data_IF_933325715630
#
_entry.id   IF_933325715630
#
_cell.length_a   1.000
_cell.length_b   1.000
_cell.length_c   1.000
_cell.angle_alpha   90.00
_cell.angle_beta   90.00
_cell.angle_gamma   90.00
#
_symmetry.space_group_name_H-M   'P 1'
#
loop_
_entity.id
_entity.type
_entity.pdbx_description
1 polymer ?
#
# COMPACT_ATOMS: atom_id res chain seq x y z
N UNK A 1 30.41 -52.77 47.63
CA UNK A 1 31.49 -52.28 47.06
C UNK A 1 31.14 -50.51 47.44
N UNK A 2 32.39 -49.89 47.61
CA UNK A 2 31.87 -48.24 47.28
C UNK A 2 31.22 -47.83 45.77
N UNK A 3 30.49 -46.76 45.70
CA UNK A 3 30.66 -45.37 46.46
C UNK A 3 29.97 -44.68 45.62
N UNK A 4 29.41 -43.10 46.02
CA UNK A 4 29.82 -42.65 47.21
C UNK A 4 28.09 -41.93 47.27
N UNK A 5 27.95 -40.48 48.41
CA UNK A 5 26.98 -39.80 48.59
C UNK A 5 26.80 -38.44 48.20
N UNK A 6 25.75 -38.11 48.16
CA UNK A 6 25.73 -36.41 48.52
C UNK A 6 26.26 -35.86 49.49
N UNK A 7 26.34 -34.37 49.22
CA UNK A 7 26.32 -33.08 49.86
C UNK A 7 25.03 -32.02 49.21
N UNK A 8 24.69 -31.47 50.43
CA UNK A 8 23.74 -30.87 50.50
C UNK A 8 24.11 -29.42 50.97
N UNK A 9 23.49 -27.99 50.73
CA UNK A 9 23.28 -26.84 51.12
C UNK A 9 21.51 -26.28 50.75
N UNK A 10 21.44 -25.71 51.99
CA UNK A 10 19.85 -25.24 52.18
C UNK A 10 19.78 -23.96 51.35
N UNK A 11 18.42 -23.99 51.45
CA UNK A 11 17.89 -22.49 51.22
C UNK A 11 16.74 -22.10 52.68
N UNK A 12 16.66 -20.46 52.78
CA UNK A 12 16.01 -19.71 53.57
C UNK A 12 16.82 -18.51 53.89
N UNK A 13 16.00 -16.82 54.33
CA UNK A 13 14.69 -16.11 54.05
C UNK A 13 14.95 -14.84 53.45
N UNK A 14 14.51 -13.93 53.53
CA UNK A 14 13.25 -13.96 54.04
C UNK A 14 12.57 -12.60 52.71
N UNK A 15 11.71 -11.78 53.93
CA UNK A 15 10.91 -10.73 52.81
C UNK A 15 10.95 -9.28 53.10
N UNK A 16 10.81 -7.96 52.77
CA UNK A 16 11.44 -6.77 52.84
C UNK A 16 10.66 -5.62 53.40
N UNK A 17 11.14 -4.23 52.77
CA UNK A 17 11.00 -2.74 53.87
C UNK A 17 11.35 -3.07 55.19
N UNK A 18 11.40 -1.68 55.09
CA UNK A 18 10.87 -0.22 55.15
C UNK A 18 11.46 0.90 54.72
N UNK A 19 11.48 2.07 54.06
CA UNK A 19 11.34 3.17 54.45
C UNK A 19 11.42 3.79 55.40
N UNK A 20 11.79 5.73 55.62
CA UNK A 20 11.84 6.66 54.80
C UNK A 20 13.22 7.64 55.33
N UNK A 21 13.61 8.27 54.07
CA UNK A 21 13.46 10.24 54.58
C UNK A 21 13.44 11.03 53.28
N UNK A 22 12.80 12.19 53.23
CA UNK A 22 13.56 13.71 52.75
C UNK A 22 13.55 14.71 53.33
N UNK A 23 14.85 15.12 53.45
CA UNK A 23 14.35 16.53 53.22
C UNK A 23 16.02 17.31 52.09
N UNK A 24 15.38 17.88 51.49
CA UNK A 24 16.58 18.42 50.54
C UNK A 24 16.38 19.94 49.63
N UNK A 25 15.46 20.81 49.29
CA UNK A 25 15.06 21.67 48.61
C UNK A 25 16.25 22.71 48.34
N UNK A 26 16.38 22.32 46.96
CA UNK A 26 17.14 23.63 46.74
C UNK A 26 16.62 24.50 45.05
N UNK A 27 16.42 25.95 45.35
CA UNK A 27 15.72 26.75 44.10
C UNK A 27 17.08 27.11 43.21
N UNK A 28 17.40 27.12 41.88
CA UNK A 28 18.47 27.81 41.18
C UNK A 28 17.24 27.82 40.02
N UNK A 29 16.94 29.22 40.07
CA UNK A 29 16.79 30.24 39.09
C UNK A 29 16.51 30.67 37.44
N UNK A 30 15.84 30.45 36.93
CA UNK A 30 15.60 31.02 35.79
C UNK A 30 16.67 31.94 35.19
N UNK A 31 17.44 32.04 34.02
CA UNK A 31 18.46 33.03 33.47
C UNK A 31 17.49 33.55 32.29
N UNK A 32 16.62 34.57 32.28
CA UNK A 32 16.22 35.37 31.77
C UNK A 32 17.69 35.78 30.51
N UNK A 33 17.67 34.92 29.36
CA UNK A 33 18.32 35.80 28.52
C UNK A 33 18.07 36.58 27.90
N UNK A 34 18.48 38.14 27.97
CA UNK A 34 17.66 39.52 27.91
C UNK A 34 18.53 39.75 26.72
N UNK A 35 17.59 39.83 25.22
CA UNK A 35 17.82 40.07 24.47
C UNK A 35 18.42 41.39 24.29
N UNK A 36 19.57 41.77 23.66
CA UNK A 36 20.11 43.14 23.60
C UNK A 36 19.41 43.81 22.56
N UNK A 37 19.01 45.09 22.92
CA UNK A 37 18.85 46.25 22.12
C UNK A 37 19.50 46.60 21.01
N UNK A 38 18.52 45.97 19.76
CA UNK A 38 19.47 46.41 18.35
C UNK A 38 19.07 48.17 18.27
N UNK A 39 20.12 49.10 17.72
CA UNK A 39 19.97 50.36 17.71
C UNK A 39 19.45 50.50 16.15
N UNK A 40 18.45 49.98 15.54
CA UNK A 40 18.62 50.80 14.29
C UNK A 40 18.53 51.99 14.33
N UNK A 41 19.76 52.70 13.51
CA UNK A 41 19.79 54.06 12.66
C UNK A 41 18.67 54.58 11.65
N UNK A 42 17.90 55.49 12.52
CA UNK A 42 17.52 56.41 11.59
C UNK A 42 18.12 57.30 10.13
N UNK A 43 17.74 56.91 9.41
CA UNK A 43 18.65 57.38 8.03
C UNK A 43 17.68 58.33 7.04
N UNK A 44 16.59 58.89 7.37
CA UNK A 44 15.99 59.59 6.69
C UNK A 44 16.51 60.67 5.61
N UNK A 45 16.23 60.93 4.32
CA UNK A 45 15.72 62.30 3.70
C UNK A 45 17.40 61.92 2.41
N UNK A 46 17.28 61.77 1.36
CA UNK A 46 17.69 62.61 0.92
C UNK A 46 17.59 62.23 -0.65
N UNK A 47 17.00 62.47 -2.17
CA UNK A 47 16.79 62.69 -3.30
C UNK A 47 17.20 61.27 -4.18
N UNK A 48 16.46 61.30 -5.18
CA UNK A 48 16.02 62.39 -6.32
C UNK A 48 14.98 62.11 -7.09
N UNK A 49 13.97 63.43 -7.55
CA UNK A 49 13.13 63.00 -8.47
C UNK A 49 13.35 63.02 -9.88
N UNK A 50 13.37 61.89 -10.03
CA UNK A 50 13.74 61.37 -11.33
C UNK A 50 12.72 60.28 -12.56
N UNK A 51 12.44 59.28 -11.45
CA UNK A 51 11.41 58.17 -12.29
C UNK A 51 10.37 58.23 -12.41
N UNK A 52 9.76 59.42 -11.86
CA UNK A 52 8.55 59.43 -12.01
C UNK A 52 7.82 59.81 -13.20
N UNK A 53 9.28 60.11 -14.08
CA UNK A 53 8.78 60.49 -15.39
C UNK A 53 9.06 59.55 -16.36
N UNK A 54 9.33 58.88 -15.83
CA UNK A 54 8.80 57.26 -17.72
C UNK A 54 7.34 56.45 -17.26
N UNK A 55 7.18 56.44 -16.51
CA UNK A 55 5.57 56.05 -15.88
C UNK A 55 4.13 56.88 -16.70
N UNK A 56 4.44 58.42 -16.33
CA UNK A 56 3.60 58.98 -17.49
C UNK A 56 3.92 58.72 -19.07
N UNK A 57 5.17 58.96 -19.23
CA UNK A 57 5.32 58.45 -21.28
C UNK A 57 4.89 57.28 -21.24
N UNK A 58 4.57 56.21 -20.62
CA UNK A 58 3.94 55.13 -21.15
C UNK A 58 2.42 54.98 -21.13
N UNK A 59 2.34 56.09 -20.30
CA UNK A 59 0.96 56.51 -20.53
C UNK A 59 -0.23 57.27 -21.51
N UNK A 60 0.58 57.67 -21.93
CA UNK A 60 0.46 58.85 -23.32
C UNK A 60 0.67 58.58 -24.16
N UNK A 61 1.76 57.54 -24.48
CA UNK A 61 1.71 56.90 -25.60
C UNK A 61 0.92 55.80 -25.99
N UNK A 62 0.05 55.16 -24.35
CA UNK A 62 -0.50 54.38 -25.05
C UNK A 62 -2.30 54.93 -25.42
N UNK A 63 -2.42 56.07 -24.99
CA UNK A 63 -3.74 57.14 -24.96
C UNK A 63 -3.51 57.57 -26.90
N UNK A 64 -2.32 58.04 -26.61
CA UNK A 64 -2.12 58.21 -28.52
C UNK A 64 -2.33 57.34 -29.42
N UNK A 65 -2.46 55.77 -29.11
CA UNK A 65 -2.30 55.16 -29.96
C UNK A 65 -3.88 54.52 -30.03
N UNK A 66 -5.07 54.64 -29.02
CA UNK A 66 -6.05 54.73 -29.55
C UNK A 66 -6.91 55.64 -29.92
N UNK A 67 -6.26 56.74 -30.38
CA UNK A 67 -7.16 57.80 -31.32
C UNK A 67 -6.67 57.90 -32.84
N UNK A 68 -5.93 57.04 -33.66
CA UNK A 68 -5.67 56.52 -35.10
C UNK A 68 -6.72 55.26 -35.40
N UNK A 69 -7.28 55.64 -36.55
CA UNK A 69 -7.69 54.29 -37.46
C UNK A 69 -9.03 53.66 -36.57
N UNK A 70 -9.83 53.00 -36.67
CA UNK A 70 -10.31 52.91 -38.15
C UNK A 70 -11.34 52.26 -39.10
N UNK A 71 -12.25 51.44 -38.12
CA UNK A 71 -13.63 50.46 -38.26
C UNK A 71 -12.71 49.53 -39.15
N UNK A 72 -12.29 48.27 -38.10
CA UNK A 72 -12.41 47.09 -38.38
C UNK A 72 -13.03 45.93 -37.05
N UNK A 73 -13.72 44.71 -37.62
CA UNK A 73 -14.37 44.32 -36.84
C UNK A 73 -13.13 43.30 -35.38
N UNK A 74 -13.66 43.00 -34.29
CA UNK A 74 -12.78 42.74 -33.38
C UNK A 74 -11.78 41.45 -33.52
N UNK A 75 -10.68 41.33 -33.16
CA UNK A 75 -9.45 40.05 -33.91
C UNK A 75 -9.23 39.33 -32.61
N UNK A 76 -9.03 37.70 -32.54
CA UNK A 76 -9.37 37.10 -31.29
C UNK A 76 -8.10 37.31 -30.35
N UNK A 77 -7.05 38.19 -30.52
CA UNK A 77 -5.57 38.30 -29.89
C UNK A 77 -5.97 39.44 -29.03
N UNK A 78 -7.27 40.30 -28.79
CA UNK A 78 -7.91 40.96 -27.97
C UNK A 78 -8.52 40.02 -26.91
N UNK A 79 -9.00 39.00 -27.24
CA UNK A 79 -9.60 38.25 -26.40
C UNK A 79 -8.39 37.04 -25.64
N UNK A 80 -7.89 36.74 -26.53
CA UNK A 80 -6.46 36.13 -26.02
C UNK A 80 -5.68 36.57 -24.75
N UNK A 81 -5.57 37.93 -25.01
CA UNK A 81 -4.88 38.87 -24.05
C UNK A 81 -5.44 39.19 -22.99
N UNK A 82 -7.09 39.00 -22.84
CA UNK A 82 -8.14 39.28 -21.82
C UNK A 82 -8.00 38.54 -20.85
N UNK A 83 -8.01 36.90 -21.73
CA UNK A 83 -8.50 36.07 -21.25
C UNK A 83 -7.04 35.67 -20.20
N UNK A 84 -5.96 36.00 -20.67
CA UNK A 84 -4.85 36.17 -19.82
C UNK A 84 -4.43 37.03 -18.83
N UNK A 85 -5.03 38.16 -18.86
CA UNK A 85 -5.35 39.16 -17.70
C UNK A 85 -6.41 38.83 -16.57
N UNK A 86 -7.55 38.11 -17.06
CA UNK A 86 -8.48 37.33 -16.37
C UNK A 86 -8.09 36.36 -15.17
N UNK A 87 -7.18 35.28 -16.28
CA UNK A 87 -6.26 34.47 -15.60
C UNK A 87 -5.21 35.11 -14.64
N UNK A 88 -4.49 36.08 -15.06
CA UNK A 88 -3.74 36.74 -13.71
C UNK A 88 -4.07 37.40 -12.79
N UNK A 89 -5.15 38.11 -13.20
CA UNK A 89 -6.32 38.82 -12.22
C UNK A 89 -7.07 37.33 -11.24
N UNK A 90 -7.21 36.12 -11.42
CA UNK A 90 -8.00 35.20 -10.71
C UNK A 90 -6.66 34.29 -9.99
N UNK A 91 -5.01 34.54 -10.57
CA UNK A 91 -4.35 34.12 -9.56
C UNK A 91 -3.98 35.02 -8.88
N UNK A 92 -4.70 34.04 -7.38
CA UNK A 92 -4.39 34.07 -6.49
C UNK A 92 -2.96 33.46 -5.34
N UNK A 93 -1.55 34.14 -5.50
CA UNK A 93 -0.24 33.37 -4.86
C UNK A 93 -0.74 33.68 -3.73
N UNK A 94 -1.75 33.29 -2.63
CA UNK A 94 -1.78 33.66 -1.10
C UNK A 94 -2.75 32.74 -0.69
N UNK A 95 -3.50 31.71 -1.11
CA UNK A 95 -4.36 30.44 -0.63
C UNK A 95 -3.17 29.25 -0.77
N UNK A 96 -2.47 28.98 0.29
CA UNK A 96 -1.47 27.75 0.28
C UNK A 96 -2.28 26.52 0.27
N UNK A 97 -2.27 25.98 -0.39
CA UNK A 97 -3.08 24.30 -0.86
C UNK A 97 -2.92 23.85 0.47
N UNK A 98 -3.82 22.80 1.16
CA UNK A 98 -3.62 21.81 1.83
C UNK A 98 -3.00 20.83 2.21
N UNK A 99 -2.11 20.09 1.46
CA UNK A 99 -1.76 18.62 0.47
C UNK A 99 -1.41 18.29 2.00
N UNK A 100 -1.58 16.56 1.69
CA UNK A 100 -1.00 15.62 2.48
C UNK A 100 -0.07 14.35 1.54
N UNK A 101 0.85 14.10 2.22
CA UNK A 101 1.58 13.05 1.60
C UNK A 101 1.30 11.71 2.37
N UNK A 102 0.63 10.37 1.94
CA UNK A 102 0.66 9.34 2.92
C UNK A 102 1.45 8.24 1.81
N UNK A 103 2.87 7.72 2.61
CA UNK A 103 3.80 7.15 2.19
C UNK A 103 4.02 5.76 2.58
N UNK A 104 3.50 4.55 2.13
CA UNK A 104 4.42 3.40 2.75
C UNK A 104 5.33 2.98 2.72
N UNK A 105 6.04 2.19 3.96
CA UNK A 105 7.63 2.44 4.30
C UNK A 105 8.03 1.17 3.35
N UNK A 106 7.58 0.36 2.70
CA UNK A 106 7.90 -0.57 1.65
C UNK A 106 8.09 -0.14 0.85
N UNK A 107 8.10 1.20 0.21
CA UNK A 107 8.67 1.48 -1.48
C UNK A 107 10.13 1.93 -0.71
N UNK A 108 10.81 1.44 -1.57
CA UNK A 108 12.12 1.57 -1.62
C UNK A 108 12.74 2.57 -1.99
N UNK A 109 14.16 3.06 -0.80
CA UNK A 109 14.66 4.32 -0.65
C UNK A 109 13.66 5.47 -0.73
N UNK A 110 12.15 5.40 0.39
CA UNK A 110 11.35 6.47 0.22
C UNK A 110 11.87 7.96 0.67
N UNK A 111 12.79 7.90 1.26
CA UNK A 111 13.62 9.39 1.97
C UNK A 111 13.94 9.98 0.49
N UNK A 112 14.53 9.44 -0.35
CA UNK A 112 14.89 10.23 -1.23
C UNK A 112 13.76 10.68 -1.87
N UNK A 113 12.83 10.28 -2.48
CA UNK A 113 11.45 11.37 -2.86
C UNK A 113 11.12 11.86 -1.83
N UNK A 114 10.90 11.74 -0.56
CA UNK A 114 10.30 12.94 0.57
C UNK A 114 11.60 13.56 0.47
N UNK A 115 12.94 13.65 -0.19
CA UNK A 115 13.72 14.86 -0.06
C UNK A 115 13.51 15.98 -1.65
N UNK A 116 13.03 15.19 -1.96
CA UNK A 116 12.44 16.51 -3.66
C UNK A 116 11.23 16.84 -3.14
N UNK A 117 10.15 16.49 -2.16
CA UNK A 117 8.88 17.15 -2.06
C UNK A 117 8.32 18.57 -2.12
N UNK A 118 8.01 19.56 -2.16
CA UNK A 118 7.16 21.02 -1.60
C UNK A 118 7.31 20.94 -0.08
N UNK A 119 8.24 21.64 0.66
CA UNK A 119 8.51 21.36 1.93
C UNK A 119 6.76 21.65 2.82
N UNK A 120 5.94 22.39 2.33
CA UNK A 120 4.61 22.67 2.70
C UNK A 120 3.47 21.76 2.38
N UNK A 121 4.14 20.79 2.21
CA UNK A 121 3.09 19.85 1.97
C UNK A 121 3.57 18.44 3.32
N UNK A 122 2.38 18.09 3.65
CA UNK A 122 2.40 17.24 5.14
C UNK A 122 2.55 16.32 4.51
N UNK A 123 3.79 15.50 5.10
CA UNK A 123 3.95 13.88 5.32
C UNK A 123 3.46 13.53 6.33
N UNK A 124 3.41 12.03 5.98
CA UNK A 124 2.51 11.05 7.15
C UNK A 124 3.19 10.07 6.74
N UNK A 125 3.76 9.60 6.99
CA UNK A 125 4.18 7.42 7.32
C UNK A 125 3.23 6.94 7.78
N UNK A 126 2.79 5.88 6.75
CA UNK A 126 2.17 4.96 7.30
C UNK A 126 3.20 3.97 8.10
N UNK A 127 2.42 3.27 9.34
CA UNK A 127 3.00 1.84 10.22
C UNK A 127 3.04 0.76 8.68
N UNK A 128 3.55 -0.16 8.12
CA UNK A 128 3.54 -1.14 7.58
C UNK A 128 3.07 -2.36 8.17
N UNK A 129 2.87 -2.73 9.20
CA UNK A 129 2.62 -3.56 10.23
C UNK A 129 1.03 -3.28 10.65
N UNK A 130 0.27 -2.21 10.34
CA UNK A 130 -1.32 -1.88 10.40
C UNK A 130 -1.15 -1.31 9.20
N UNK A 131 -2.89 -1.34 9.17
CA UNK A 131 -3.66 -1.29 7.91
C UNK A 131 -3.87 0.32 7.90
N UNK A 132 -3.38 0.57 6.60
CA UNK A 132 -2.69 1.96 5.82
C UNK A 132 -4.08 2.88 5.79
N UNK A 133 -5.26 2.40 5.01
CA UNK A 133 -6.66 3.04 5.18
C UNK A 133 -7.51 3.28 6.40
N UNK A 134 -7.07 2.95 7.40
CA UNK A 134 -7.35 3.02 8.52
C UNK A 134 -6.76 3.83 9.15
N UNK A 135 -5.83 3.89 8.95
CA UNK A 135 -4.32 5.20 9.34
C UNK A 135 -4.85 6.37 8.56
N UNK A 136 -5.41 5.98 7.51
CA UNK A 136 -5.62 7.78 6.71
C UNK A 136 -6.69 8.06 6.79
N UNK A 137 -7.57 7.55 7.69
CA UNK A 137 -9.05 8.30 8.23
C UNK A 137 -8.91 8.58 9.70
N UNK A 138 -7.97 7.86 10.31
CA UNK A 138 -7.23 8.11 11.37
C UNK A 138 -6.53 9.41 11.55
N UNK A 139 -5.95 10.00 10.56
CA UNK A 139 -4.75 10.81 10.47
C UNK A 139 -5.63 12.24 10.15
N UNK A 140 -6.81 11.73 9.07
CA UNK A 140 -7.31 13.30 8.61
C UNK A 140 -9.09 13.02 9.54
N UNK A 141 -9.42 11.84 10.39
CA UNK A 141 -10.60 12.10 11.07
C UNK A 141 -11.04 13.52 12.14
N UNK A 142 -11.89 14.50 11.75
CA UNK A 142 -11.90 16.11 11.92
C UNK A 142 -10.68 17.60 11.21
N UNK A 143 -10.30 16.81 10.60
CA UNK A 143 -9.71 17.61 9.58
C UNK A 143 -10.92 18.16 8.50
N UNK A 144 -10.63 19.35 7.90
CA UNK A 144 -11.19 19.97 6.77
C UNK A 144 -10.51 20.52 5.89
N UNK A 145 -10.88 20.81 4.44
CA UNK A 145 -10.34 22.05 3.29
C UNK A 145 -9.04 21.24 2.84
N UNK A 146 -8.90 19.77 3.25
CA UNK A 146 -7.33 19.22 2.06
C UNK A 146 -7.71 19.43 0.88
N UNK A 147 -6.58 19.97 0.09
CA UNK A 147 -6.69 20.41 -1.35
C UNK A 147 -6.34 19.16 -2.10
N UNK A 148 -5.38 18.05 -1.72
CA UNK A 148 -4.69 17.24 -2.30
C UNK A 148 -4.31 15.89 -1.34
N UNK A 149 -4.37 14.79 -2.02
CA UNK A 149 -3.72 13.92 -1.25
C UNK A 149 -3.22 13.04 -2.45
N UNK A 150 -1.69 12.57 -1.55
CA UNK A 150 -1.13 11.95 -2.31
C UNK A 150 -0.71 10.81 -1.69
N UNK A 151 -0.95 9.73 -2.80
CA UNK A 151 -0.13 7.99 -2.40
C UNK A 151 0.50 7.23 -2.71
N UNK A 152 1.90 7.57 -1.84
CA UNK A 152 2.72 7.13 -2.83
C UNK A 152 3.27 5.76 -2.26
N UNK A 153 2.80 4.49 -2.87
CA UNK A 153 2.95 2.72 -2.49
C UNK A 153 3.13 2.02 -3.74
N UNK A 154 2.90 0.61 -3.07
CA UNK A 154 2.95 -0.36 -4.31
C UNK A 154 1.50 -0.53 -4.99
N UNK A 155 1.93 -0.94 -6.08
CA UNK A 155 -0.08 -1.32 -6.91
C UNK A 155 0.26 -2.33 -7.76
N UNK A 156 -1.25 -2.81 -8.46
CA UNK A 156 -1.58 -3.39 -9.52
C UNK A 156 -2.52 -3.31 -9.80
N UNK A 157 -3.39 -4.33 -11.15
CA UNK A 157 -4.90 -3.92 -11.67
C UNK A 157 -5.71 -3.50 -10.66
N UNK A 158 -6.14 -2.21 -10.53
CA UNK A 158 -7.49 -2.15 -9.74
C UNK A 158 -6.99 -2.57 -8.56
N UNK A 159 -5.94 -1.93 -7.59
CA UNK A 159 -5.20 -3.09 -6.63
C UNK A 159 -4.44 -2.20 -5.83
N UNK A 160 -4.44 -1.22 -5.10
CA UNK A 160 -3.60 -0.70 -4.22
C UNK A 160 -3.06 -0.46 -2.68
N UNK A 161 -2.04 -1.49 -2.88
CA UNK A 161 -1.89 -1.70 -1.25
C UNK A 161 -1.08 -0.73 -0.28
N UNK A 162 -1.98 -0.65 1.00
CA UNK A 162 -1.77 0.43 2.10
C UNK A 162 -1.40 -0.36 3.38
N UNK A 163 -0.36 -0.02 3.58
CA UNK A 163 0.22 -0.99 4.84
C UNK A 163 0.12 -2.36 4.80
N UNK A 164 -0.98 -2.99 6.09
CA UNK A 164 -1.46 -4.51 5.27
C UNK A 164 -2.57 -4.42 4.81
N UNK A 165 -3.46 -3.29 4.26
CA UNK A 165 -4.57 -3.00 3.73
C UNK A 165 -4.22 -3.20 2.66
N UNK A 166 -5.50 -3.14 1.49
CA UNK A 166 -5.47 -2.86 -0.01
C UNK A 166 -6.78 -2.33 -0.37
N UNK A 167 -6.53 -1.02 -1.00
CA UNK A 167 -8.04 -0.66 -1.96
C UNK A 167 -7.81 -1.57 -3.40
N UNK A 168 -9.43 -2.05 -3.21
CA UNK A 168 -9.76 -2.47 -4.48
C UNK A 168 -11.36 -2.19 -4.59
N UNK A 169 -11.97 -2.51 -5.79
CA UNK A 169 -13.31 -2.24 -6.23
C UNK A 169 -14.42 -3.28 -4.80
N UNK A 170 -13.86 -4.02 -4.42
CA UNK A 170 -14.28 -4.52 -3.15
C UNK A 170 -14.46 -3.96 -1.87
N UNK A 171 -13.07 -4.07 -1.85
CA UNK A 171 -12.64 -3.21 -0.29
C UNK A 171 -13.23 -1.91 0.33
N UNK A 172 -13.30 -1.17 -0.83
CA UNK A 172 -13.69 0.83 -1.14
C UNK A 172 -14.97 0.19 -1.26
N UNK A 173 -15.77 -0.60 -1.74
CA UNK A 173 -17.39 -0.27 -1.33
C UNK A 173 -18.13 -1.36 -0.14
N UNK A 174 -16.86 -2.24 -0.01
CA UNK A 174 -17.13 -2.93 1.42
C UNK A 174 -16.73 -2.61 2.56
N UNK A 175 -15.44 -3.16 2.60
CA UNK A 175 -14.49 -3.06 4.24
C UNK A 175 -14.58 -1.69 4.47
N UNK A 176 -13.66 -0.36 3.87
CA UNK A 176 -13.18 0.59 3.86
C UNK A 176 -14.30 2.13 3.55
N UNK A 177 -15.36 1.86 3.32
CA UNK A 177 -16.69 2.04 3.40
C UNK A 177 -16.65 3.66 4.06
N UNK A 178 -16.88 3.40 5.57
CA UNK A 178 -16.60 4.18 6.57
C UNK A 178 -15.47 5.07 6.89
N UNK A 179 -14.08 4.25 6.26
CA UNK A 179 -13.23 5.32 6.37
C UNK A 179 -12.97 6.13 5.02
N UNK A 180 -13.44 5.76 3.90
CA UNK A 180 -13.63 6.96 2.58
C UNK A 180 -14.44 7.53 2.92
N UNK A 181 -15.30 7.15 3.80
CA UNK A 181 -16.00 8.53 4.17
C UNK A 181 -15.83 9.57 4.85
N UNK A 182 -15.06 9.29 5.95
CA UNK A 182 -14.06 9.87 6.76
C UNK A 182 -13.38 11.02 5.83
N UNK A 183 -12.39 10.41 4.62
CA UNK A 183 -11.55 10.83 3.87
C UNK A 183 -12.33 12.10 3.08
N UNK A 184 -13.49 11.76 2.80
CA UNK A 184 -14.48 12.99 1.92
C UNK A 184 -14.74 13.74 2.81
N UNK A 185 -14.89 14.16 3.92
CA UNK A 185 -15.92 14.82 5.12
C UNK A 185 -13.93 15.92 5.45
N UNK A 186 -13.02 15.35 4.88
CA UNK A 186 -11.56 15.93 5.02
C UNK A 186 -11.53 16.94 3.83
N UNK A 187 -11.61 16.65 2.60
CA UNK A 187 -11.30 17.06 1.65
C UNK A 187 -12.02 18.44 1.40
N UNK A 188 -10.99 19.03 0.63
CA UNK A 188 -12.12 20.74 -0.26
C UNK A 188 -13.14 20.15 -1.42
N UNK A 189 -13.89 20.70 -1.61
CA UNK A 189 -14.63 20.89 -3.19
C UNK A 189 -13.97 20.59 -4.04
N UNK A 190 -12.51 20.73 -4.47
CA UNK A 190 -11.57 20.73 -5.54
C UNK A 190 -10.63 19.90 -5.26
N UNK A 191 -10.71 18.59 -4.46
CA UNK A 191 -9.58 18.24 -4.09
C UNK A 191 -9.22 16.38 -5.06
N UNK A 192 -8.01 16.92 -5.27
CA UNK A 192 -7.00 15.93 -6.17
C UNK A 192 -6.39 14.90 -4.86
N UNK A 193 -6.58 13.41 -5.91
CA UNK A 193 -6.01 12.13 -5.00
C UNK A 193 -5.31 12.08 -6.23
N UNK A 194 -3.92 11.95 -5.95
CA UNK A 194 -2.95 11.40 -7.06
C UNK A 194 -2.25 9.98 -6.33
N UNK A 195 -2.22 9.09 -6.96
CA UNK A 195 -2.18 7.60 -7.03
C UNK A 195 -0.87 7.65 -7.25
N UNK A 196 0.50 7.28 -6.47
CA UNK A 196 1.59 6.92 -6.97
C UNK A 196 1.69 5.41 -6.99
N UNK A 197 1.48 4.45 -7.50
CA UNK A 197 1.59 2.69 -7.40
C UNK A 197 1.69 2.46 -8.88
N UNK A 198 2.01 1.05 -9.34
CA UNK A 198 2.17 0.71 -10.76
C UNK A 198 0.91 -0.06 -11.16
N UNK A 199 0.44 0.32 -12.25
CA UNK A 199 -0.50 -0.21 -12.98
C UNK A 199 -2.00 -0.07 -12.26
N UNK A 200 -2.34 0.74 -11.37
CA UNK A 200 -3.26 1.04 -10.69
C UNK A 200 -5.30 1.14 -11.21
N UNK A 201 -4.85 2.07 -12.19
CA UNK A 201 -5.37 2.28 -13.02
C UNK A 201 -5.39 1.35 -14.81
N UNK A 202 -4.32 0.77 -14.74
CA UNK A 202 -4.09 -0.55 -15.71
C UNK A 202 -5.94 -1.40 -16.04
N UNK A 203 -5.64 -1.30 -17.17
CA UNK A 203 -7.10 -2.43 -17.68
C UNK A 203 -8.54 -2.30 -17.54
N UNK A 204 -9.48 -2.52 -17.32
CA UNK A 204 -10.99 -2.70 -16.94
C UNK A 204 -10.77 -2.66 -15.25
N UNK A 205 -10.31 -3.41 -14.77
CA UNK A 205 -10.39 -2.75 -13.09
C UNK A 205 -9.69 -1.88 -12.56
N UNK A 206 -8.60 -1.32 -12.92
CA UNK A 206 -7.91 -0.12 -12.49
C UNK A 206 -9.23 0.98 -12.76
N UNK A 207 -9.45 0.98 -14.27
CA UNK A 207 -10.30 2.18 -14.86
C UNK A 207 -11.67 2.36 -13.76
N UNK A 208 -12.57 0.99 -13.03
CA UNK A 208 -12.92 1.02 -12.63
C UNK A 208 -13.21 1.20 -10.78
N UNK A 209 -11.73 1.02 -10.59
CA UNK A 209 -11.17 0.90 -9.01
C UNK A 209 -11.27 3.02 -8.67
N UNK A 210 -10.62 3.51 -10.02
CA UNK A 210 -9.92 5.01 -9.62
C UNK A 210 -11.42 5.71 -10.27
N UNK A 211 -12.34 5.30 -10.94
CA UNK A 211 -13.81 5.32 -10.76
C UNK A 211 -14.53 5.56 -9.87
N UNK A 212 -14.29 4.39 -8.71
CA UNK A 212 -14.78 4.83 -7.59
C UNK A 212 -14.26 5.11 -6.93
N UNK A 213 -13.03 5.24 -6.53
CA UNK A 213 -12.43 5.83 -5.49
C UNK A 213 -12.72 7.53 -5.53
N UNK A 214 -12.98 7.82 -6.97
CA UNK A 214 -13.49 9.08 -7.11
C UNK A 214 -14.73 9.38 -5.98
N UNK A 215 -15.82 8.52 -6.86
CA UNK A 215 -17.17 9.11 -6.30
C UNK A 215 -17.29 8.47 -4.89
N UNK A 216 -16.42 7.93 -4.36
CA UNK A 216 -16.74 7.71 -2.44
C UNK A 216 -16.10 8.53 -2.15
N UNK A 217 -14.83 9.38 -2.52
CA UNK A 217 -14.43 10.23 -1.90
C UNK A 217 -14.67 12.13 -1.91
N UNK A 218 -15.59 11.63 -3.22
CA UNK A 218 -16.02 13.31 -3.80
C UNK A 218 -14.44 14.06 -4.28
N UNK A 219 -13.63 13.42 -4.70
CA UNK A 219 -11.87 14.12 -5.48
C UNK A 219 -12.19 13.87 -6.96
N UNK A 220 -10.99 14.47 -7.57
CA UNK A 220 -11.22 14.41 -8.94
C UNK A 220 -9.46 13.13 -8.85
N UNK A 221 -9.31 12.45 -9.53
CA UNK A 221 -8.51 11.11 -9.56
C UNK A 221 -7.39 10.99 -10.30
N UNK A 222 -6.32 11.24 -10.06
CA UNK A 222 -5.02 10.88 -10.72
C UNK A 222 -4.52 9.62 -10.88
N UNK A 223 -4.33 8.57 -11.79
CA UNK A 223 -3.77 7.45 -11.28
C UNK A 223 -2.56 6.98 -12.66
N UNK A 224 -1.59 6.31 -12.45
CA UNK A 224 -1.24 5.38 -13.40
C UNK A 224 -1.50 4.08 -13.80
N UNK A 225 -0.64 4.19 -15.05
CA UNK A 225 -1.72 2.71 -15.62
C UNK A 225 -0.63 1.93 -15.85
N UNK A 226 0.18 2.14 -15.93
CA UNK A 226 2.00 0.61 -16.28
C UNK A 226 2.49 1.59 -15.06
N UNK A 227 4.00 1.24 -15.23
CA UNK A 227 5.06 1.13 -13.91
C UNK A 227 5.56 2.32 -13.71
N UNK A 228 4.68 3.16 -12.03
CA UNK A 228 5.28 4.22 -11.99
C UNK A 228 6.66 4.36 -11.51
N UNK A 229 7.60 5.16 -12.01
CA UNK A 229 9.24 4.65 -11.42
C UNK A 229 9.97 5.55 -12.47
N UNK A 230 11.42 4.70 -12.30
CA UNK A 230 12.51 4.81 -13.15
C UNK A 230 12.67 4.81 -14.85
N UNK A 231 12.25 6.23 -15.48
CA UNK A 231 12.81 5.38 -16.97
C UNK A 231 13.53 4.32 -16.98
N UNK A 232 14.85 4.19 -16.90
CA UNK A 232 15.83 2.49 -17.55
C UNK A 232 15.34 1.73 -16.54
N UNK A 233 14.20 1.29 -15.86
CA UNK A 233 13.59 -0.01 -15.59
C UNK A 233 12.06 0.04 -16.11
N UNK A 234 11.98 1.06 -16.79
CA UNK A 234 11.19 0.96 -18.19
C UNK A 234 9.57 2.01 -17.47
N UNK A 235 9.64 2.30 -16.52
CA UNK A 235 8.35 3.75 -16.25
C UNK A 235 8.48 4.71 -15.77
N UNK A 236 7.48 5.37 -15.42
CA UNK A 236 8.09 6.96 -14.80
C UNK A 236 6.85 7.13 -14.22
N UNK A 237 6.75 8.85 -14.20
CA UNK A 237 5.92 9.57 -13.40
C UNK A 237 4.86 9.93 -13.44
N UNK A 238 4.36 9.83 -14.67
CA UNK A 238 2.70 10.54 -15.59
C UNK A 238 1.40 9.94 -14.19
N UNK A 239 0.59 10.03 -14.64
CA UNK A 239 -0.39 9.93 -14.07
C UNK A 239 -2.25 9.68 -15.41
N UNK A 240 -1.59 8.67 -16.13
CA UNK A 240 -2.39 8.67 -17.17
C UNK A 240 -4.19 8.28 -17.45
N UNK A 241 -4.16 8.17 -16.18
CA UNK A 241 -6.08 8.14 -15.93
C UNK A 241 -6.46 9.82 -14.95
N UNK A 242 -7.18 9.96 -15.19
CA UNK A 242 -7.94 11.33 -14.82
C UNK A 242 -9.34 10.96 -14.80
N UNK A 243 -9.54 11.24 -13.65
CA UNK A 243 -10.89 11.45 -13.31
C UNK A 243 -11.05 12.65 -12.88
N UNK A 244 -12.25 13.70 -13.79
CA UNK A 244 -12.64 15.19 -13.26
C UNK A 244 -11.19 15.86 -13.81
N UNK A 245 -11.24 16.96 -13.32
CA UNK A 245 -10.05 17.79 -13.57
C UNK A 245 -8.84 17.82 -12.21
N UNK A 246 -7.77 18.12 -12.99
CA UNK A 246 -6.25 17.80 -11.90
C UNK A 246 -5.85 18.76 -12.03
N UNK A 247 -5.58 19.74 -11.17
CA UNK A 247 -4.67 20.86 -10.51
C UNK A 247 -3.48 20.82 -9.57
N UNK A 248 -3.96 19.78 -9.13
CA UNK A 248 -2.63 19.35 -8.48
C UNK A 248 -0.90 18.74 -9.19
N UNK A 249 0.18 19.31 -8.30
CA UNK A 249 1.63 18.80 -9.50
C UNK A 249 1.45 17.57 -8.96
N UNK A 250 2.64 16.94 -9.28
CA UNK A 250 3.14 15.96 -8.67
C UNK A 250 4.37 16.27 -7.35
N UNK A 251 4.02 15.47 -6.58
CA UNK A 251 4.77 15.78 -5.31
C UNK A 251 6.21 15.63 -5.33
N UNK A 252 6.88 14.77 -5.92
CA UNK A 252 8.44 14.61 -6.55
C UNK A 252 8.66 15.43 -7.35
N UNK A 253 9.81 16.41 -7.32
CA UNK A 253 10.45 16.94 -8.66
C UNK A 253 10.96 16.18 -9.56
N UNK A 254 11.18 16.53 -10.53
CA UNK A 254 11.65 16.26 -11.61
C UNK A 254 13.50 15.70 -11.82
N UNK A 255 13.86 16.56 -10.52
CA UNK A 255 15.27 16.16 -10.39
C UNK A 255 15.54 15.11 -9.62
N UNK A 256 14.58 14.06 -8.40
CA UNK A 256 14.69 13.41 -7.94
C UNK A 256 13.78 12.21 -8.83
N UNK A 257 13.18 12.76 -9.62
CA UNK A 257 12.40 11.41 -10.55
C UNK A 257 13.30 11.09 -11.63
N UNK A 258 13.71 12.02 -11.89
CA UNK A 258 14.91 11.80 -13.25
C UNK A 258 16.33 10.59 -12.21
N UNK A 259 16.37 10.91 -11.20
CA UNK A 259 17.82 10.20 -10.53
C UNK A 259 17.43 8.72 -9.71
N UNK A 260 15.88 9.00 -8.91
CA UNK A 260 15.54 7.63 -7.84
C UNK A 260 15.57 6.59 -9.03
N UNK A 261 16.37 5.64 -8.31
CA UNK A 261 16.45 4.06 -8.95
C UNK A 261 15.30 3.32 -8.15
N UNK A 262 14.05 3.03 -8.51
CA UNK A 262 13.04 2.12 -8.43
C UNK A 262 11.88 2.07 -8.86
N UNK A 263 11.06 1.28 -8.78
CA UNK A 263 9.67 1.02 -8.97
C UNK A 263 8.34 1.03 -8.19
N UNK A 264 7.61 1.05 -8.61
CA UNK A 264 6.35 1.71 -7.19
C UNK A 264 5.55 0.31 -7.18
N UNK A 265 6.00 -1.47 -7.29
CA UNK A 265 5.66 -2.22 -7.84
C UNK A 265 5.54 -3.59 -6.90
N UNK A 266 4.22 -3.99 -7.04
CA UNK A 266 4.09 -5.23 -6.27
C UNK A 266 4.60 -6.76 -7.00
N UNK A 267 4.74 -7.65 -6.37
CA UNK A 267 5.48 -9.07 -6.61
C UNK A 267 3.68 -9.36 -7.37
N UNK A 268 3.97 -9.91 -8.36
CA UNK A 268 2.56 -10.54 -9.06
C UNK A 268 2.12 -11.38 -8.96
N UNK A 269 0.91 -12.39 -8.27
CA UNK A 269 0.87 -13.75 -7.93
C UNK A 269 -0.51 -13.85 -9.22
N UNK A 270 -0.32 -15.05 -9.86
CA UNK A 270 -1.33 -14.99 -10.50
C UNK A 270 -1.11 -16.48 -10.43
N UNK A 271 -2.38 -17.67 -10.09
CA UNK A 271 -2.82 -18.82 -10.02
C UNK A 271 -3.76 -19.64 -11.06
N UNK A 272 -3.82 -18.84 -12.26
CA UNK A 272 -4.39 -19.99 -13.06
C UNK A 272 -3.50 -19.68 -15.02
N UNK A 273 -2.13 -18.44 -14.77
CA UNK A 273 -1.54 -18.72 -15.74
C UNK A 273 -1.69 -17.67 -17.39
N UNK A 274 -2.22 -16.31 -16.93
CA UNK A 274 -3.21 -15.93 -17.58
C UNK A 274 -4.66 -16.02 -18.20
N UNK A 275 -5.46 -16.16 -17.09
CA UNK A 275 -6.77 -16.13 -17.40
C UNK A 275 -7.21 -14.93 -17.39
N UNK A 276 -9.23 -14.89 -17.30
CA UNK A 276 -9.49 -14.57 -16.41
C UNK A 276 -9.50 -13.80 -15.04
N UNK A 277 -8.99 -13.05 -14.87
CA UNK A 277 -8.35 -12.44 -13.55
C UNK A 277 -7.15 -13.47 -13.08
N UNK A 278 -6.96 -12.92 -11.35
CA UNK A 278 -6.02 -14.44 -11.23
C UNK A 278 -6.24 -15.33 -10.02
N UNK A 279 -7.39 -15.78 -9.99
CA UNK A 279 -7.79 -16.53 -9.42
C UNK A 279 -7.69 -17.96 -10.08
N UNK A 280 -7.92 -19.37 -8.99
CA UNK A 280 -8.02 -20.57 -9.43
C UNK A 280 -8.95 -21.56 -8.91
N UNK A 281 -9.69 -22.37 -9.74
CA UNK A 281 -10.78 -23.62 -8.90
C UNK A 281 -9.95 -24.69 -9.22
N UNK A 282 -10.22 -25.66 -8.42
CA UNK A 282 -9.49 -27.06 -8.91
C UNK A 282 -10.60 -27.83 -8.17
N UNK A 283 -10.14 -29.41 -8.07
CA UNK A 283 -11.30 -30.37 -7.99
C UNK A 283 -10.39 -30.95 -6.42
N UNK A 284 -10.68 -31.10 -5.78
CA UNK A 284 -10.32 -32.50 -4.95
C UNK A 284 -11.50 -33.22 -4.66
N UNK A 285 -10.98 -34.76 -5.08
CA UNK A 285 -11.81 -36.31 -4.67
C UNK A 285 -10.67 -36.64 -3.55
N UNK A 286 -11.85 -37.51 -2.81
CA UNK A 286 -11.27 -38.13 -1.41
C UNK A 286 -10.34 -38.68 -1.46
N UNK A 287 -9.78 -39.01 -0.45
CA UNK A 287 -8.73 -39.53 -0.27
C UNK A 287 -7.18 -39.07 -1.36
N UNK A 288 -7.60 -38.32 -2.18
CA UNK A 288 -6.51 -38.32 -3.04
C UNK A 288 -6.46 -36.21 -3.15
N UNK A 289 -5.07 -36.01 -2.52
CA UNK A 289 -4.31 -34.63 -2.24
C UNK A 289 -4.06 -34.19 -3.77
N UNK A 290 -4.62 -33.06 -4.00
CA UNK A 290 -4.89 -32.23 -4.89
C UNK A 290 -3.64 -31.00 -5.60
N UNK A 291 -3.01 -30.83 -6.05
CA UNK A 291 -2.20 -29.24 -6.37
C UNK A 291 -3.37 -28.53 -6.88
N UNK A 292 -3.01 -27.60 -6.06
CA UNK A 292 -3.82 -25.87 -6.03
C UNK A 292 -4.02 -24.84 -7.03
N UNK A 293 -2.39 -24.88 -7.50
CA UNK A 293 -2.26 -24.16 -8.71
C UNK A 293 -1.19 -24.11 -9.22
N UNK A 294 -1.20 -25.86 -10.13
CA UNK A 294 0.17 -26.50 -10.70
C UNK A 294 0.60 -25.79 -11.98
N UNK A 295 0.03 -24.53 -12.30
CA UNK A 295 0.45 -23.25 -13.74
C UNK A 295 0.81 -21.99 -13.24
N UNK A 296 0.69 -21.92 -11.47
CA UNK A 296 0.95 -20.82 -11.21
C UNK A 296 2.16 -20.19 -11.36
N UNK A 297 1.82 -18.40 -11.96
CA UNK A 297 2.90 -17.86 -12.16
C UNK A 297 3.35 -16.97 -10.84
N UNK A 298 4.41 -16.30 -10.98
CA UNK A 298 4.88 -15.43 -10.10
C UNK A 298 6.25 -14.20 -10.44
N UNK A 299 5.72 -13.51 -10.87
CA UNK A 299 6.52 -12.39 -11.30
C UNK A 299 7.17 -11.05 -10.08
N UNK A 300 7.99 -10.81 -10.52
CA UNK A 300 8.45 -9.37 -9.68
C UNK A 300 9.13 -8.31 -10.78
N UNK A 301 9.08 -7.17 -10.87
CA UNK A 301 9.51 -6.19 -12.26
C UNK A 301 10.75 -5.19 -11.75
N UNK A 302 11.05 -4.94 -10.47
CA UNK A 302 12.62 -4.29 -10.01
C UNK A 302 12.54 -5.31 -8.91
N UNK A 303 12.19 -6.31 -8.24
CA UNK A 303 12.93 -7.06 -6.59
C UNK A 303 13.38 -8.95 -7.60
N UNK A 304 14.12 -9.04 -7.82
CA UNK A 304 14.95 -10.64 -8.36
C UNK A 304 14.37 -11.61 -7.24
N UNK A 305 14.50 -11.30 -6.41
CA UNK A 305 14.28 -11.85 -4.81
C UNK A 305 12.85 -11.73 -3.72
N UNK A 306 12.15 -12.93 -3.73
CA UNK A 306 11.00 -12.84 -2.72
C UNK A 306 11.46 -13.32 -1.15
N UNK A 307 10.94 -12.85 -0.09
CA UNK A 307 11.42 -13.08 1.10
C UNK A 307 10.41 -14.12 1.96
N UNK A 308 8.81 -13.53 1.43
CA UNK A 308 7.93 -14.55 2.16
C UNK A 308 7.17 -15.08 1.11
N UNK A 309 6.31 -16.66 1.20
CA UNK A 309 5.26 -16.84 0.60
C UNK A 309 4.26 -17.28 1.95
N UNK A 310 2.92 -16.31 1.91
CA UNK A 310 2.08 -16.54 2.88
C UNK A 310 0.45 -17.37 2.12
N UNK A 311 0.07 -19.03 2.95
CA UNK A 311 -0.92 -18.96 2.18
C UNK A 311 -1.54 -20.08 3.02
N UNK A 312 -3.00 -19.32 2.76
CA UNK A 312 -4.14 -19.50 3.93
C UNK A 312 -5.66 -20.33 3.55
N UNK A 313 -5.53 -21.58 4.19
CA UNK A 313 -6.86 -22.38 3.96
C UNK A 313 -7.81 -21.91 4.99
N UNK A 314 -8.62 -21.05 4.50
CA UNK A 314 -8.91 -20.04 5.23
C UNK A 314 -10.42 -20.54 6.38
N UNK A 315 -10.94 -21.66 5.48
CA UNK A 315 -12.05 -22.58 6.58
C UNK A 315 -11.62 -23.96 6.36
N UNK A 316 -11.61 -24.63 7.39
CA UNK A 316 -11.43 -25.84 7.76
C UNK A 316 -12.79 -27.04 8.28
N UNK A 317 -13.73 -26.97 7.58
CA UNK A 317 -15.12 -27.27 7.91
C UNK A 317 -14.82 -29.12 8.40
N UNK A 318 -14.47 -30.02 7.86
CA UNK A 318 -13.83 -31.41 8.42
C UNK A 318 -12.99 -30.94 10.01
N UNK A 319 -11.95 -30.34 9.54
CA UNK A 319 -11.09 -29.60 10.78
C UNK A 319 -9.65 -29.56 10.71
N UNK A 320 -9.17 -28.84 11.94
CA UNK A 320 -7.80 -28.76 12.30
C UNK A 320 -6.81 -29.79 11.88
N UNK A 321 -7.04 -30.97 12.11
CA UNK A 321 -6.30 -31.87 12.37
C UNK A 321 -6.36 -32.98 11.55
N UNK A 322 -7.43 -32.75 10.32
CA UNK A 322 -7.73 -33.19 8.86
C UNK A 322 -7.76 -32.86 7.68
N UNK A 323 -7.45 -31.39 7.94
CA UNK A 323 -7.74 -30.49 6.58
C UNK A 323 -6.05 -29.89 6.31
N UNK A 324 -5.37 -29.78 5.08
CA UNK A 324 -4.00 -29.41 5.50
C UNK A 324 -3.36 -28.87 3.72
N UNK A 325 -2.24 -28.27 4.60
CA UNK A 325 -1.86 -27.67 3.15
C UNK A 325 -0.57 -28.20 3.86
N UNK A 326 0.77 -28.38 2.26
CA UNK A 326 1.73 -28.75 1.98
C UNK A 326 2.49 -28.68 0.94
N UNK A 327 3.86 -29.46 0.75
CA UNK A 327 4.62 -29.07 -0.61
C UNK A 327 4.65 -30.64 -0.67
N UNK A 328 4.68 -30.59 -2.49
CA UNK A 328 5.03 -31.72 -2.86
C UNK A 328 6.56 -31.78 -2.60
N UNK A 329 6.98 -32.69 -3.38
CA UNK A 329 8.62 -33.43 -3.39
C UNK A 329 9.69 -32.66 -4.23
N UNK A 330 9.17 -32.15 -5.44
CA UNK A 330 10.02 -31.20 -5.57
C UNK A 330 9.91 -29.62 -5.47
N UNK A 331 8.88 -28.75 -4.92
CA UNK A 331 8.76 -28.04 -4.06
C UNK A 331 9.77 -27.88 -2.48
N UNK A 332 9.49 -29.17 -1.86
CA UNK A 332 10.00 -29.14 -0.61
C UNK A 332 11.46 -29.31 -0.96
N UNK A 333 11.68 -29.67 -2.40
CA UNK A 333 13.37 -29.61 -2.63
C UNK A 333 14.29 -28.55 -3.08
N UNK A 334 13.35 -27.87 -3.52
CA UNK A 334 13.77 -26.58 -4.17
C UNK A 334 13.93 -25.72 -2.73
N UNK A 335 12.93 -25.32 -1.91
CA UNK A 335 12.85 -24.59 -0.76
C UNK A 335 13.56 -25.16 0.22
N UNK A 336 14.31 -26.33 0.47
CA UNK A 336 15.03 -26.71 1.16
C UNK A 336 16.77 -26.41 0.59
N UNK A 337 16.52 -26.59 -0.48
CA UNK A 337 17.68 -26.38 -1.45
C UNK A 337 18.43 -24.96 -1.29
N UNK A 338 17.34 -23.95 -1.24
CA UNK A 338 17.43 -22.21 -1.25
C UNK A 338 17.80 -21.98 0.39
N UNK A 339 17.27 -22.92 1.37
CA UNK A 339 17.10 -22.58 2.64
C UNK A 339 15.95 -22.19 3.00
N UNK A 340 15.06 -22.01 2.46
CA UNK A 340 13.89 -21.02 2.86
C UNK A 340 13.51 -22.04 4.47
N UNK A 341 12.76 -21.76 4.79
CA UNK A 341 12.11 -22.07 6.30
C UNK A 341 10.58 -22.33 5.96
N UNK A 342 9.97 -23.65 6.12
CA UNK A 342 8.36 -24.39 5.58
C UNK A 342 7.82 -24.50 7.06
N UNK A 343 6.36 -23.66 7.05
CA UNK A 343 5.73 -24.40 8.33
C UNK A 343 4.02 -24.37 8.03
N UNK A 344 3.56 -25.42 8.42
CA UNK A 344 2.10 -25.38 8.45
C UNK A 344 1.64 -25.78 9.82
N UNK A 345 0.83 -23.90 10.18
CA UNK A 345 -0.28 -24.38 11.23
C UNK A 345 -1.23 -24.51 11.47
N UNK A 346 -1.43 -25.64 11.78
CA UNK A 346 -2.74 -26.39 11.90
C UNK A 346 -4.30 -26.03 12.34
N UNK A 347 -3.74 -24.83 13.53
CA UNK A 347 -5.00 -24.11 14.38
C UNK A 347 -5.32 -23.31 13.23
N UNK A 348 -4.44 -22.09 12.09
CA UNK A 348 -4.48 -21.00 11.69
C UNK A 348 -5.20 -21.18 10.21
N UNK A 349 -4.44 -22.84 9.78
CA UNK A 349 -4.47 -23.03 8.46
C UNK A 349 -3.58 -22.39 7.76
N UNK A 350 -2.36 -21.41 8.28
CA UNK A 350 -1.76 -20.99 7.30
C UNK A 350 -0.24 -22.02 7.20
N UNK A 351 -0.35 -21.99 5.59
CA UNK A 351 1.76 -22.60 5.52
C UNK A 351 2.25 -21.31 5.18
N UNK A 352 3.13 -20.75 5.79
CA UNK A 352 4.32 -20.28 5.63
C UNK A 352 5.43 -20.76 5.48
N UNK A 353 6.00 -19.95 4.13
CA UNK A 353 7.59 -20.18 3.69
C UNK A 353 8.28 -18.59 3.94
N UNK A 354 9.16 -18.73 4.30
CA UNK A 354 9.87 -16.97 4.93
C UNK A 354 12.01 -17.87 4.31
N UNK A 355 12.27 -16.54 4.05
CA UNK A 355 13.78 -16.78 3.72
C UNK A 355 14.03 -15.97 2.39
N UNK A 356 14.88 -15.52 1.68
CA UNK A 356 15.37 -14.60 0.93
C UNK A 356 15.76 -15.60 -0.39
N UNK A 357 15.17 -15.93 -1.32
CA UNK A 357 15.32 -16.53 -2.30
C UNK A 357 14.92 -16.05 -4.00
N UNK A 358 14.88 -16.52 -5.24
CA UNK A 358 14.60 -15.93 -6.41
C UNK A 358 12.76 -16.07 -6.79
N UNK A 359 12.57 -15.48 -7.01
CA UNK A 359 11.13 -15.36 -7.84
C UNK A 359 10.69 -16.69 -8.94
N UNK A 360 11.61 -17.10 -9.52
CA UNK A 360 11.38 -18.84 -9.87
C UNK A 360 11.62 -19.65 -8.69
N UNK A 361 12.70 -19.67 -7.93
CA UNK A 361 12.46 -20.52 -6.48
C UNK A 361 10.72 -20.34 -6.10
N UNK A 362 10.34 -19.51 -5.70
CA UNK A 362 9.20 -19.22 -4.98
C UNK A 362 8.28 -19.63 -6.04
N UNK A 363 8.16 -19.59 -7.16
CA UNK A 363 7.22 -19.83 -8.34
C UNK A 363 6.84 -21.46 -8.52
N UNK A 364 8.41 -21.70 -7.85
CA UNK A 364 7.99 -23.28 -8.12
C UNK A 364 7.64 -24.19 -6.87
N UNK A 365 7.83 -23.38 -5.81
CA UNK A 365 6.85 -23.72 -4.12
C UNK A 365 5.94 -23.87 -4.67
N UNK A 366 4.87 -22.40 -5.30
CA UNK A 366 3.72 -22.19 -5.21
C UNK A 366 3.00 -22.82 -6.24
N UNK A 367 3.61 -23.79 -7.31
CA UNK A 367 3.02 -24.93 -8.44
C UNK A 367 3.19 -26.13 -8.04
N UNK A 368 3.99 -26.31 -6.23
CA UNK A 368 4.22 -27.54 -6.04
C UNK A 368 3.51 -27.84 -4.37
N UNK A 369 2.52 -26.89 -4.12
CA UNK A 369 1.93 -26.84 -3.23
C UNK A 369 0.35 -28.03 -2.92
N UNK A 370 0.15 -28.69 -2.22
CA UNK A 370 -0.90 -29.54 -2.25
C UNK A 370 -2.08 -29.39 -0.92
N UNK A 371 -3.47 -29.16 -1.16
CA UNK A 371 -4.20 -29.52 -0.26
C UNK A 371 -4.77 -30.84 -0.28
N UNK A 372 -4.86 -30.89 0.87
CA UNK A 372 -5.42 -32.35 1.64
C UNK A 372 -6.62 -32.53 2.88
N UNK A 373 -7.18 -33.65 2.43
CA UNK A 373 -8.76 -33.98 3.75
C UNK A 373 -8.57 -35.22 3.62
N UNK A 374 -8.42 -35.81 5.38
CA UNK A 374 -8.15 -36.97 5.47
C UNK A 374 -9.57 -37.58 6.36
N UNK A 375 -10.64 -37.17 5.44
CA UNK A 375 -12.19 -37.63 6.05
C UNK A 375 -12.50 -38.42 5.11
N UNK A 376 -12.79 -39.82 5.14
CA UNK A 376 -13.44 -40.39 4.42
C UNK A 376 -15.21 -39.80 4.72
N UNK A 377 -15.37 -38.71 5.04
CA UNK A 377 -17.02 -38.21 4.84
C UNK A 377 -16.20 -36.80 4.84
N UNK A 378 -15.55 -36.14 3.52
CA UNK A 378 -15.53 -34.32 3.79
C UNK A 378 -17.06 -34.00 3.49
N UNK A 379 -16.86 -32.71 4.00
CA UNK A 379 -18.18 -31.93 3.64
C UNK A 379 -18.20 -31.31 2.14
N UNK A 380 -18.83 -31.37 1.82
CA UNK A 380 -18.99 -30.69 -0.04
C UNK A 380 -18.56 -29.25 -0.40
N UNK A 381 -18.28 -28.27 0.76
CA UNK A 381 -18.56 -26.83 0.66
C UNK A 381 -17.16 -26.48 -0.04
N UNK A 382 -16.98 -25.57 -0.76
CA UNK A 382 -15.98 -25.31 -1.52
C UNK A 382 -15.06 -24.89 0.27
N UNK A 383 -13.61 -24.84 -0.43
CA UNK A 383 -12.81 -24.65 0.53
C UNK A 383 -11.85 -23.33 -0.24
N UNK A 384 -11.65 -22.16 0.51
CA UNK A 384 -11.04 -20.76 -0.02
C UNK A 384 -9.56 -20.88 0.30
N UNK A 385 -8.68 -20.90 -0.25
CA UNK A 385 -7.04 -20.66 0.07
C UNK A 385 -6.86 -19.51 -0.44
N UNK A 386 -5.98 -18.25 0.39
CA UNK A 386 -5.59 -17.40 -0.29
C UNK A 386 -4.02 -17.48 -0.39
N UNK A 387 -3.35 -16.79 -0.97
CA UNK A 387 -2.24 -16.89 -1.17
C UNK A 387 -1.39 -15.55 -1.28
N UNK A 388 -0.48 -14.67 -0.76
CA UNK A 388 0.24 -13.64 -0.32
C UNK A 388 1.72 -13.67 -0.85
N UNK A 389 2.54 -13.39 -1.68
CA UNK A 389 3.92 -12.99 -1.94
C UNK A 389 4.33 -11.64 -1.39
N UNK A 390 5.48 -11.99 -0.56
CA UNK A 390 6.06 -10.62 -0.18
C UNK A 390 7.89 -10.23 -0.91
N UNK A 391 8.43 -9.41 -1.60
CA UNK A 391 9.24 -9.49 -2.17
C UNK A 391 10.91 -9.16 -1.27
N UNK A 392 12.11 -8.79 -1.74
CA UNK A 392 12.81 -8.10 -1.00
C UNK A 392 12.66 -6.76 -0.14
N UNK A 393 12.12 -5.73 -0.65
CA UNK A 393 11.67 -4.53 -0.22
C UNK A 393 11.04 -4.35 0.93
N UNK A 394 9.81 -5.53 0.85
CA UNK A 394 8.55 -5.82 1.77
C UNK A 394 7.26 -5.34 1.29
N UNK A 395 7.19 -5.14 0.16
CA UNK A 395 6.24 -4.89 -0.86
C UNK A 395 5.45 -6.23 -1.05
N UNK A 396 4.04 -6.50 -1.11
CA UNK A 396 3.19 -7.93 -0.96
C UNK A 396 1.97 -7.79 -2.39
N UNK A 397 2.17 -9.01 -2.56
CA UNK A 397 1.24 -8.97 -3.65
C UNK A 397 -0.19 -8.94 -3.20
N UNK A 398 -1.18 -8.64 -4.19
CA UNK A 398 -2.51 -8.99 -3.83
C UNK A 398 -2.53 -10.40 -3.45
N UNK A 399 -4.32 -10.30 -2.32
CA UNK A 399 -4.58 -11.95 -1.99
C UNK A 399 -5.08 -12.27 -2.63
N UNK A 400 -4.51 -13.41 -3.76
CA UNK A 400 -5.22 -14.49 -4.93
C UNK A 400 -6.14 -15.62 -4.22
N UNK A 401 -6.72 -15.88 -4.90
CA UNK A 401 -7.76 -17.22 -4.22
C UNK A 401 -7.52 -18.23 -4.74
N UNK A 402 -7.21 -19.43 -4.44
CA UNK A 402 -7.41 -20.60 -4.96
C UNK A 402 -8.97 -21.59 -4.55
N UNK A 403 -9.76 -21.97 -5.36
CA UNK A 403 -11.17 -22.49 -4.75
C UNK A 403 -10.53 -23.97 -4.88
N UNK A 404 -10.57 -24.52 -3.92
CA UNK A 404 -10.94 -25.82 -3.98
C UNK A 404 -12.27 -26.98 -3.72
N UNK A 405 -12.84 -27.10 -5.25
CA UNK A 405 -14.01 -27.88 -4.76
C UNK A 405 -14.56 -29.23 -4.75
N UNK A 406 -15.42 -30.09 -3.49
CA UNK A 406 -14.77 -31.13 -2.68
C UNK A 406 -15.82 -32.02 -3.03
N UNK A 407 -15.60 -33.46 -3.86
CA UNK A 407 -15.84 -34.11 -4.29
C UNK A 407 -15.60 -35.53 -2.56
N UNK A 408 -16.95 -35.71 -2.16
CA UNK A 408 -16.83 -37.17 -1.52
C UNK A 408 -17.04 -38.26 -2.05
N UNK A 409 -16.33 -39.27 -2.13
CA UNK A 409 -16.75 -40.77 -2.71
C UNK A 409 -17.58 -41.76 -1.46
N UNK A 410 -18.60 -42.11 -2.57
CA UNK A 410 -19.58 -43.79 -1.63
C UNK A 410 -18.80 -44.98 -1.63
N UNK A 411 -18.26 -45.10 -0.03
CA UNK A 411 -17.43 -45.81 0.36
C UNK A 411 -18.72 -47.08 -0.16
N UNK A 412 -18.51 -48.73 -0.12
CA UNK A 412 -19.15 -50.01 -0.33
C UNK A 412 -19.27 -49.78 1.30
N UNK A 413 -20.42 -50.33 2.02
CA UNK A 413 -20.05 -50.87 3.03
C UNK A 413 -19.54 -52.04 3.60
N UNK A 414 -18.21 -52.36 3.63
CA UNK A 414 -17.69 -53.86 3.80
C UNK A 414 -18.17 -54.86 4.10
N UNK A 415 -18.06 -56.09 3.21
CA UNK A 415 -19.34 -57.03 2.89
C UNK A 415 -18.73 -57.84 4.47
N UNK A 416 -19.67 -57.62 5.34
CA UNK A 416 -20.25 -58.10 6.61
C UNK A 416 -19.58 -59.86 6.40
N UNK A 417 -18.24 -60.50 6.88
CA UNK A 417 -18.05 -61.65 7.49
C UNK A 417 -19.19 -62.71 7.26
N UNK A 418 -19.59 -63.64 7.15
CA UNK A 418 -20.77 -63.76 7.43
C UNK A 418 -20.91 -64.76 8.98
N UNK A 419 -21.58 -64.47 9.62
CA UNK A 419 -21.84 -65.00 10.88
C UNK A 419 -21.29 -66.36 11.25
N UNK A 420 -20.81 -67.26 11.17
CA UNK A 420 -20.42 -68.73 11.71
C UNK A 420 -21.31 -68.97 12.82
N UNK A 421 -22.69 -69.36 13.18
CA UNK A 421 -23.43 -69.47 14.06
C UNK A 421 -23.64 -71.20 14.36
N UNK A 422 -22.28 -71.51 15.31
CA UNK A 422 -21.53 -73.06 15.75
C UNK A 422 -23.35 -73.47 16.66
N UNK A 423 -23.66 -74.13 16.16
CA UNK A 423 -24.99 -74.70 16.51
C UNK A 423 -24.19 -76.11 17.86
N UNK A 424 -24.10 -75.72 18.40
CA UNK A 424 -23.54 -77.27 19.15
C UNK A 424 -25.03 -77.98 19.40
N UNK A 425 -24.76 -79.41 19.07
CA UNK A 425 -25.62 -80.24 20.03
C UNK A 425 -25.37 -80.27 21.12
#
# INVERSE_FOLDING_TARGET
MFGQKKCTAPQQNDKPKPAPKVPGTSRVKASLLSLESRLMFDAAAAATAAEVNQEQVAQEQAESAVSAEGGGEPTAVENESQELLQAIATYNPGESRTEIVFVDPTVPNYQELLSGMDPNIAVIMLDGEQDGVEQMASALAGRTGIDAIHLISHGGEGELQLGTGTLTTESMSGQYADELAIIQQALSGQADILVYGCDFAEGQAGQEAATLLSQLTGADVAASTDATGFAALGGDWVLETQIGTIETQIAVDDGIQANWVGLLAAPVVDLNAGGVGNNVTTAFTEQTSVLMTPVGTLNDVDSATLNRLTVTLTARPNGNAVESLSLNAAATTVASGAGLTVSYTASTGVLLITGTASTATYQTILQGILYNNTSDQPTTSNRSITVVARDSTNASSTSRTATVTVTAVNDAMGTAAPVRTTTRR
#
